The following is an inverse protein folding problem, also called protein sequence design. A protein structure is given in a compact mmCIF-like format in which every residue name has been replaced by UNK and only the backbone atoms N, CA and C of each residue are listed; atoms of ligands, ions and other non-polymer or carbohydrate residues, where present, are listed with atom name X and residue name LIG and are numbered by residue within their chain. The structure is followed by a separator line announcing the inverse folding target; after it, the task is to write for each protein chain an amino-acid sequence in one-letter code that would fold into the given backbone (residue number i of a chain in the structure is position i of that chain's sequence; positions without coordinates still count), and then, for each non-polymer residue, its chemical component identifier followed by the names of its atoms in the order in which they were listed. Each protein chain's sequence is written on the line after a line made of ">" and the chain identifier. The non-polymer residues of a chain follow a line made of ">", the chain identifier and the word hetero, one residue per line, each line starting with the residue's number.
data_IF_039848911587
#
_entry.id   IF_039848911587
#
_cell.length_a   1.000
_cell.length_b   1.000
_cell.length_c   1.000
_cell.angle_alpha   90.00
_cell.angle_beta   90.00
_cell.angle_gamma   90.00
#
_symmetry.space_group_name_H-M   'P 1'
#
loop_
_entity.id
_entity.type
_entity.pdbx_description
1 polymer ?
#
# COMPACT_ATOMS: atom_id res chain seq x y z
N UNK A 1 49.57 -24.48 -7.76
CA UNK A 1 48.94 -23.55 -9.11
C UNK A 1 47.59 -23.41 -8.86
N UNK A 2 46.84 -24.38 -8.33
CA UNK A 2 45.34 -24.38 -8.17
C UNK A 2 44.76 -22.97 -7.57
N UNK A 3 45.16 -22.33 -6.44
CA UNK A 3 44.70 -22.00 -5.60
C UNK A 3 44.80 -19.93 -6.07
N UNK A 4 45.82 -19.71 -6.93
CA UNK A 4 46.00 -18.54 -7.82
C UNK A 4 44.52 -18.39 -8.87
N UNK A 5 44.18 -19.49 -9.62
CA UNK A 5 43.15 -19.45 -10.72
C UNK A 5 41.70 -19.48 -9.35
N UNK A 6 41.40 -20.33 -8.50
CA UNK A 6 40.35 -20.24 -8.11
C UNK A 6 40.31 -18.17 -7.70
N UNK A 7 40.86 -17.77 -7.42
CA UNK A 7 41.15 -16.24 -6.94
C UNK A 7 40.53 -15.24 -7.95
N UNK A 8 41.36 -15.26 -9.13
CA UNK A 8 41.68 -14.68 -10.29
C UNK A 8 39.54 -15.06 -11.05
N UNK A 9 39.29 -16.46 -10.82
CA UNK A 9 38.01 -16.70 -11.23
C UNK A 9 37.00 -15.92 -10.33
N UNK A 10 37.03 -15.68 -8.81
CA UNK A 10 35.86 -15.33 -7.93
C UNK A 10 35.92 -13.93 -8.20
N UNK A 11 37.04 -12.93 -8.24
CA UNK A 11 37.38 -11.61 -8.79
C UNK A 11 36.62 -10.99 -9.86
N UNK A 12 37.06 -11.96 -10.76
CA UNK A 12 36.11 -11.60 -11.99
C UNK A 12 34.79 -11.75 -12.04
N UNK A 13 34.06 -12.91 -10.98
CA UNK A 13 32.84 -12.98 -10.97
C UNK A 13 32.10 -11.64 -10.19
N UNK A 14 32.78 -11.52 -8.84
CA UNK A 14 32.48 -10.47 -7.85
C UNK A 14 32.65 -9.07 -8.88
N UNK A 15 33.39 -9.07 -9.64
CA UNK A 15 33.41 -7.28 -10.72
C UNK A 15 32.28 -7.50 -11.45
N UNK A 16 32.05 -8.73 -12.26
CA UNK A 16 30.62 -8.92 -13.20
C UNK A 16 29.15 -8.75 -12.17
N UNK A 17 28.74 -9.20 -10.84
CA UNK A 17 27.59 -9.26 -10.46
C UNK A 17 27.70 -7.73 -10.04
N UNK A 18 28.77 -7.17 -9.64
CA UNK A 18 28.33 -5.85 -9.52
C UNK A 18 28.60 -4.63 -10.56
N UNK A 19 28.77 -4.80 -11.70
CA UNK A 19 28.58 -4.55 -12.58
C UNK A 19 26.98 -4.48 -13.33
N UNK A 20 26.79 -5.62 -13.48
CA UNK A 20 25.54 -5.83 -13.45
C UNK A 20 24.33 -5.39 -12.32
N UNK A 21 24.62 -4.67 -11.33
CA UNK A 21 23.64 -4.75 -10.47
C UNK A 21 23.90 -2.66 -10.17
N UNK A 22 25.04 -2.30 -10.68
CA UNK A 22 24.89 -1.24 -10.91
C UNK A 22 24.37 -0.89 -12.11
N UNK A 23 24.10 -1.61 -13.12
CA UNK A 23 23.09 -1.26 -14.33
C UNK A 23 21.64 -1.28 -14.24
N UNK A 24 21.23 -2.35 -13.51
CA UNK A 24 20.04 -3.04 -13.36
C UNK A 24 19.38 -1.91 -12.39
N UNK A 25 20.36 -1.03 -11.25
CA UNK A 25 20.19 -0.03 -10.13
C UNK A 25 19.49 1.17 -11.18
N UNK A 26 20.44 1.74 -12.32
CA UNK A 26 20.69 2.72 -12.93
C UNK A 26 19.39 2.56 -13.79
N UNK A 27 19.00 1.63 -14.35
CA UNK A 27 17.87 1.74 -15.54
C UNK A 27 16.62 1.79 -14.50
N UNK A 28 16.53 1.06 -13.03
CA UNK A 28 15.33 1.37 -12.30
C UNK A 28 15.17 2.66 -11.69
N UNK A 29 16.68 3.16 -11.59
CA UNK A 29 16.23 4.91 -11.28
C UNK A 29 15.70 6.04 -12.47
N UNK A 30 16.42 5.56 -13.58
CA UNK A 30 15.35 6.50 -14.83
C UNK A 30 14.23 5.85 -15.25
N UNK A 31 14.14 4.85 -14.87
CA UNK A 31 12.71 4.23 -15.13
C UNK A 31 11.52 4.97 -14.08
N UNK A 32 12.01 5.21 -12.87
CA UNK A 32 11.44 5.85 -11.82
C UNK A 32 11.50 7.50 -11.74
N UNK A 33 12.48 8.15 -12.33
CA UNK A 33 12.60 9.64 -12.58
C UNK A 33 11.70 9.98 -13.79
N UNK A 34 11.48 9.17 -14.31
CA UNK A 34 10.26 9.38 -16.03
C UNK A 34 9.35 9.63 -15.23
N UNK A 35 9.06 8.52 -14.44
CA UNK A 35 7.77 8.28 -13.97
C UNK A 35 7.35 9.34 -13.47
N UNK A 36 7.92 10.22 -12.16
CA UNK A 36 7.75 11.24 -11.56
C UNK A 36 7.88 12.82 -12.07
N UNK A 37 8.64 12.55 -13.30
CA UNK A 37 8.62 13.29 -14.27
C UNK A 37 7.29 13.59 -15.16
N UNK A 38 6.80 12.29 -15.53
CA UNK A 38 5.18 12.54 -15.97
C UNK A 38 4.40 13.02 -15.26
N UNK A 39 4.42 12.40 -13.72
CA UNK A 39 3.24 12.65 -12.91
C UNK A 39 3.09 14.17 -12.73
N UNK A 40 4.45 14.59 -12.49
CA UNK A 40 4.38 16.18 -11.97
C UNK A 40 4.23 17.48 -13.61
N UNK A 41 4.22 16.94 -14.77
CA UNK A 41 3.62 17.52 -15.39
C UNK A 41 1.83 17.49 -15.74
N UNK A 42 1.80 16.18 -15.25
CA UNK A 42 0.26 15.92 -14.96
C UNK A 42 -0.57 17.02 -13.88
N UNK A 43 0.29 16.92 -12.65
CA UNK A 43 0.12 17.78 -11.37
C UNK A 43 0.11 19.15 -12.14
N UNK A 44 1.38 19.78 -12.43
CA UNK A 44 1.11 20.84 -13.36
C UNK A 44 0.09 21.66 -14.25
N UNK A 45 -0.24 20.66 -15.00
CA UNK A 45 -1.49 20.95 -16.09
C UNK A 45 -2.72 20.95 -15.23
N UNK A 46 -3.18 19.92 -14.17
CA UNK A 46 -4.14 20.07 -13.43
C UNK A 46 -4.56 20.85 -12.33
N UNK A 47 -3.17 21.70 -12.02
CA UNK A 47 -3.16 22.99 -11.12
C UNK A 47 -3.36 23.88 -11.80
N UNK A 48 -3.03 24.00 -13.21
CA UNK A 48 -3.40 24.81 -14.17
C UNK A 48 -4.63 25.35 -14.59
N UNK A 49 -5.22 24.15 -14.68
CA UNK A 49 -7.01 24.07 -14.48
C UNK A 49 -7.25 24.42 -13.41
N UNK A 50 -7.35 23.54 -12.23
CA UNK A 50 -7.67 24.40 -11.13
C UNK A 50 -7.80 25.86 -10.78
N UNK A 51 -6.56 26.23 -11.02
CA UNK A 51 -6.44 27.60 -10.72
C UNK A 51 -7.21 28.77 -11.57
N UNK A 52 -7.39 28.57 -12.83
CA UNK A 52 -7.96 29.38 -13.99
C UNK A 52 -9.58 28.48 -13.45
N UNK A 53 -10.02 27.92 -13.14
CA UNK A 53 -11.53 27.27 -12.64
C UNK A 53 -11.54 28.43 -11.67
N UNK A 54 -11.01 28.28 -10.19
CA UNK A 54 -11.14 29.25 -8.97
C UNK A 54 -11.10 30.79 -9.71
N UNK A 55 -10.13 31.22 -10.13
CA UNK A 55 -10.26 32.49 -10.93
C UNK A 55 -11.69 33.09 -11.33
N UNK A 56 -12.15 31.92 -12.55
CA UNK A 56 -14.03 32.31 -12.99
C UNK A 56 -14.81 32.31 -12.21
N UNK A 57 -14.60 31.05 -11.19
CA UNK A 57 -15.59 31.29 -10.18
C UNK A 57 -15.59 31.82 -9.10
N UNK A 58 -14.65 33.01 -8.58
CA UNK A 58 -14.30 34.08 -7.45
C UNK A 58 -15.11 35.27 -8.39
N UNK A 59 -14.72 35.25 -9.94
CA UNK A 59 -15.58 36.51 -10.71
C UNK A 59 -17.07 36.30 -11.42
N UNK A 60 -17.73 35.22 -11.00
CA UNK A 60 -18.85 34.92 -11.45
C UNK A 60 -19.44 35.23 -9.80
N UNK A 61 -18.78 34.62 -8.75
CA UNK A 61 -19.57 34.96 -7.85
C UNK A 61 -19.55 36.40 -6.75
N UNK A 62 -18.47 36.98 -6.84
CA UNK A 62 -18.13 38.28 -6.80
C UNK A 62 -19.29 39.33 -7.37
N UNK A 63 -19.42 38.99 -8.78
CA UNK A 63 -20.67 39.74 -9.81
C UNK A 63 -22.06 39.08 -9.26
N UNK A 64 -22.64 37.83 -9.23
CA UNK A 64 -23.47 37.53 -8.46
C UNK A 64 -23.94 38.03 -7.50
N UNK A 65 -23.00 38.02 -6.78
CA UNK A 65 -23.55 38.80 -5.18
C UNK A 65 -23.47 40.47 -5.49
N UNK A 66 -22.50 41.07 -6.17
CA UNK A 66 -23.14 42.61 -6.43
C UNK A 66 -24.63 42.65 -7.50
N UNK A 67 -24.55 42.43 -8.24
CA UNK A 67 -26.31 42.09 -8.91
C UNK A 67 -27.31 41.75 -7.72
N UNK A 68 -26.95 40.62 -6.98
CA UNK A 68 -28.31 40.11 -6.32
C UNK A 68 -28.40 41.25 -5.16
N UNK A 69 -26.93 42.23 -4.81
CA UNK A 69 -27.40 43.04 -3.53
C UNK A 69 -27.96 44.20 -4.02
N UNK A 70 -27.86 44.72 -5.48
CA UNK A 70 -28.49 45.41 -6.29
C UNK A 70 -29.87 45.71 -6.72
N UNK A 71 -30.19 44.20 -7.36
CA UNK A 71 -31.77 44.30 -7.45
C UNK A 71 -32.29 44.27 -5.78
N UNK A 72 -32.13 43.29 -4.76
CA UNK A 72 -32.75 43.49 -3.45
C UNK A 72 -32.99 44.94 -3.09
N UNK A 73 -31.61 46.04 -2.97
CA UNK A 73 -31.90 46.88 -3.06
C UNK A 73 -33.10 47.77 -3.43
N UNK A 74 -32.95 47.38 -5.13
CA UNK A 74 -33.71 48.37 -6.03
C UNK A 74 -35.09 47.95 -5.53
N UNK A 75 -35.57 46.37 -5.44
CA UNK A 75 -37.08 46.18 -5.18
C UNK A 75 -37.48 46.46 -3.70
N UNK A 76 -36.09 46.16 -3.09
CA UNK A 76 -37.09 46.70 -1.62
C UNK A 76 -37.15 48.32 -1.02
N UNK A 77 -36.01 49.09 -1.23
CA UNK A 77 -36.24 50.16 -1.37
C UNK A 77 -37.03 51.05 -2.58
N UNK A 78 -37.16 50.88 -3.42
CA UNK A 78 -37.76 51.38 -4.51
C UNK A 78 -39.07 51.31 -4.86
N UNK A 79 -39.35 49.76 -4.60
CA UNK A 79 -40.49 49.12 -4.98
C UNK A 79 -41.07 48.32 -4.08
N UNK A 80 -40.74 48.62 -3.02
CA UNK A 80 -41.38 47.84 -1.71
C UNK A 80 -41.56 45.90 -2.14
N UNK A 81 -41.22 45.51 -3.02
CA UNK A 81 -41.51 44.12 -3.17
C UNK A 81 -40.33 43.20 -2.61
N UNK A 82 -41.07 43.10 -1.76
CA UNK A 82 -40.21 41.74 -0.83
C UNK A 82 -40.13 40.44 -1.23
N UNK A 83 -41.10 39.81 -2.47
CA UNK A 83 -40.42 38.49 -2.84
C UNK A 83 -39.91 38.76 -3.77
N UNK A 84 -39.84 40.07 -4.89
CA UNK A 84 -39.04 40.07 -5.85
C UNK A 84 -37.43 40.20 -5.18
N UNK A 85 -37.09 40.75 -3.68
CA UNK A 85 -36.23 41.23 -3.37
C UNK A 85 -35.41 39.80 -3.02
N UNK A 86 -35.89 38.93 -2.25
CA UNK A 86 -35.43 38.03 -1.56
C UNK A 86 -35.52 36.90 -3.26
N UNK A 87 -36.17 36.65 -3.99
CA UNK A 87 -35.11 35.87 -5.43
C UNK A 87 -34.03 36.62 -5.76
N UNK A 88 -33.95 37.85 -5.95
CA UNK A 88 -32.53 38.03 -6.15
C UNK A 88 -31.73 38.01 -5.62
N UNK A 89 -31.80 37.65 -3.91
CA UNK A 89 -30.55 36.95 -3.43
C UNK A 89 -30.50 35.36 -3.29
N UNK A 90 -31.70 34.54 -3.79
CA UNK A 90 -31.76 32.95 -4.04
C UNK A 90 -31.13 32.81 -5.50
N UNK A 91 -31.24 33.70 -6.30
CA UNK A 91 -30.64 33.73 -7.52
C UNK A 91 -28.97 34.40 -7.58
N UNK A 92 -28.99 35.26 -7.02
CA UNK A 92 -27.49 35.22 -6.48
C UNK A 92 -26.55 34.06 -5.84
N UNK A 93 -27.05 33.02 -5.40
CA UNK A 93 -26.86 32.03 -4.68
C UNK A 93 -26.43 30.50 -5.77
N UNK A 94 -27.46 31.08 -6.19
CA UNK A 94 -27.22 29.27 -7.21
C UNK A 94 -26.13 29.58 -8.41
N UNK A 95 -25.31 30.52 -8.70
CA UNK A 95 -24.11 30.02 -9.40
C UNK A 95 -23.19 29.76 -8.53
N UNK A 96 -22.36 30.42 -7.61
CA UNK A 96 -21.57 29.51 -6.76
C UNK A 96 -21.68 28.49 -6.64
N UNK A 97 -23.09 27.82 -5.87
CA UNK A 97 -23.21 26.66 -5.48
C UNK A 97 -23.09 25.45 -6.55
N UNK A 98 -23.49 25.58 -8.51
CA UNK A 98 -23.51 25.19 -9.04
C UNK A 98 -21.92 25.15 -9.57
N UNK A 99 -20.93 25.99 -9.29
CA UNK A 99 -19.29 26.09 -10.01
C UNK A 99 -18.87 25.58 -8.89
N UNK A 100 -18.98 25.13 -7.58
CA UNK A 100 -18.64 24.22 -6.67
C UNK A 100 -18.03 22.86 -7.26
N UNK A 101 -18.93 22.02 -7.92
CA UNK A 101 -18.44 20.79 -8.48
C UNK A 101 -17.27 20.60 -9.45
N UNK A 102 -17.58 21.99 -10.37
CA UNK A 102 -16.39 22.24 -11.41
C UNK A 102 -15.05 22.74 -11.09
N UNK A 103 -15.41 23.48 -10.07
CA UNK A 103 -13.63 24.30 -9.62
C UNK A 103 -13.31 22.57 -8.52
N UNK A 104 -13.76 21.74 -7.99
CA UNK A 104 -13.34 20.68 -7.36
C UNK A 104 -12.65 19.31 -8.44
N UNK A 105 -13.28 19.29 -9.76
CA UNK A 105 -13.59 18.40 -10.91
C UNK A 105 -11.74 17.93 -11.00
N UNK A 106 -10.76 19.20 -11.27
CA UNK A 106 -9.25 18.81 -11.97
C UNK A 106 -8.71 18.41 -10.62
N UNK A 107 -8.82 18.48 -9.16
CA UNK A 107 -8.31 18.28 -8.50
C UNK A 107 -8.52 16.42 -7.94
N UNK A 108 -9.95 16.18 -8.22
CA UNK A 108 -10.55 14.89 -8.08
C UNK A 108 -10.07 13.89 -9.03
N UNK A 109 -10.21 14.62 -10.51
CA UNK A 109 -9.08 13.93 -11.49
C UNK A 109 -7.66 13.62 -11.31
N UNK A 110 -6.74 14.64 -10.60
CA UNK A 110 -5.61 14.05 -10.54
C UNK A 110 -5.14 13.10 -8.96
N UNK A 111 -6.10 13.32 -8.23
CA UNK A 111 -5.79 12.17 -7.35
C UNK A 111 -6.32 11.06 -7.83
N UNK A 112 -7.13 10.75 -8.73
CA UNK A 112 -7.93 9.68 -9.64
C UNK A 112 -6.75 8.97 -10.44
N UNK A 113 -5.92 9.83 -11.42
CA UNK A 113 -5.20 9.43 -12.32
C UNK A 113 -4.02 9.19 -11.38
N UNK A 114 -3.43 9.42 -10.09
CA UNK A 114 -2.54 9.44 -8.97
C UNK A 114 -2.82 7.50 -9.27
N UNK A 115 -3.59 7.61 -8.37
CA UNK A 115 -4.02 5.88 -8.02
C UNK A 115 -4.53 5.08 -9.87
N UNK A 116 -4.82 5.59 -10.29
CA UNK A 116 -5.32 4.18 -11.50
C UNK A 116 -4.06 4.76 -12.82
N UNK A 117 -3.11 5.63 -12.70
CA UNK A 117 -1.65 5.36 -13.64
C UNK A 117 -0.67 5.48 -12.88
N UNK A 118 -0.39 6.09 -11.75
CA UNK A 118 0.92 6.63 -11.50
C UNK A 118 1.12 5.15 -10.57
N UNK A 119 0.24 4.89 -9.52
CA UNK A 119 0.42 3.71 -8.73
C UNK A 119 0.76 2.36 -8.94
N UNK A 120 -0.13 2.29 -10.41
CA UNK A 120 0.51 0.97 -11.67
C UNK A 120 1.57 0.57 -12.20
N UNK A 121 2.09 2.16 -12.36
CA UNK A 121 3.32 1.94 -13.04
C UNK A 121 4.35 1.77 -11.85
N UNK A 122 4.52 2.89 -10.79
CA UNK A 122 5.12 1.95 -9.73
C UNK A 122 5.30 1.24 -9.50
N UNK A 123 4.03 0.19 -9.02
CA UNK A 123 4.11 -0.90 -8.58
C UNK A 123 5.08 -2.07 -9.81
N UNK A 124 4.77 -1.70 -10.60
CA UNK A 124 5.51 -2.45 -12.20
C UNK A 124 6.86 -2.02 -12.13
N UNK A 125 7.64 -0.52 -11.88
CA UNK A 125 9.09 -0.50 -11.13
C UNK A 125 9.88 -1.04 -10.61
N UNK A 126 8.61 -1.11 -9.27
CA UNK A 126 9.37 -2.42 -8.28
C UNK A 126 9.13 -3.64 -8.34
N UNK A 127 9.86 -3.86 -9.51
CA UNK A 127 10.08 -5.70 -9.50
C UNK A 127 8.56 -6.08 -9.80
N UNK A 128 8.29 -5.60 -10.88
CA UNK A 128 6.55 -5.99 -11.61
C UNK A 128 5.74 -6.44 -10.56
N UNK A 129 5.51 -5.40 -9.38
CA UNK A 129 4.55 -5.84 -8.85
C UNK A 129 3.12 -5.30 -8.92
N UNK A 130 2.14 -5.99 -8.66
CA UNK A 130 1.13 -5.13 -9.01
C UNK A 130 0.10 -4.65 -7.95
N UNK A 131 -0.35 -2.61 -8.62
CA UNK A 131 -1.25 -1.85 -7.53
C UNK A 131 -2.82 -2.44 -7.39
N UNK A 132 -3.41 -2.29 -6.04
CA UNK A 132 -4.67 -2.15 -6.50
C UNK A 132 -5.37 -1.61 -5.26
N UNK A 133 -6.15 -0.40 -5.35
CA UNK A 133 -6.12 0.95 -4.75
C UNK A 133 -7.20 0.59 -3.38
N UNK A 134 -8.36 -0.65 -3.52
CA UNK A 134 -9.23 -1.15 -2.68
C UNK A 134 -8.43 -2.23 -1.85
N UNK A 135 -7.83 -3.04 -2.04
CA UNK A 135 -7.25 -4.16 -1.28
C UNK A 135 -6.13 -4.17 -0.52
N UNK A 136 -6.09 -5.17 0.62
CA UNK A 136 -5.37 -5.15 1.20
C UNK A 136 -5.06 -6.44 1.80
N UNK A 137 -4.36 -6.84 2.99
CA UNK A 137 -3.79 -8.06 3.56
C UNK A 137 -4.69 -8.47 4.10
N UNK A 138 -5.27 -10.01 3.72
CA UNK A 138 -6.31 -10.74 4.17
C UNK A 138 -6.88 -10.58 5.34
N UNK A 139 -7.83 -10.29 6.05
CA UNK A 139 -8.26 -9.92 7.39
C UNK A 139 -8.00 -11.97 8.69
N UNK A 140 -8.25 -12.88 7.57
CA UNK A 140 -7.94 -14.03 8.30
C UNK A 140 -6.39 -14.09 8.66
N UNK A 141 -5.66 -13.27 8.12
CA UNK A 141 -3.76 -13.79 8.16
C UNK A 141 -4.07 -12.81 9.44
N UNK A 142 -3.81 -11.79 9.89
CA UNK A 142 -4.12 -10.79 10.95
C UNK A 142 -4.21 -11.32 12.66
N UNK A 143 -5.17 -12.65 12.41
CA UNK A 143 -5.67 -13.30 13.52
C UNK A 143 -4.64 -14.23 13.93
N UNK A 144 -4.27 -14.78 12.69
CA UNK A 144 -2.91 -15.69 13.40
C UNK A 144 -1.49 -15.18 13.69
N UNK A 145 -1.06 -13.72 13.47
CA UNK A 145 -0.14 -12.73 13.76
C UNK A 145 0.24 -12.75 14.73
N UNK A 146 -0.83 -12.61 15.82
CA UNK A 146 -0.59 -11.96 16.89
C UNK A 146 -0.21 -11.34 17.52
N UNK A 147 0.91 -10.52 16.68
CA UNK A 147 0.82 -8.87 16.35
C UNK A 147 -0.12 -7.74 16.63
N UNK A 148 -1.60 -8.22 16.14
CA UNK A 148 -2.41 -7.39 15.26
C UNK A 148 -2.87 -7.00 17.17
N UNK A 149 -3.14 -6.27 17.44
CA UNK A 149 -4.00 -5.60 18.58
C UNK A 149 -5.80 -5.93 18.23
N UNK A 150 -6.56 -6.47 19.47
CA UNK A 150 -8.09 -6.71 19.09
C UNK A 150 -8.71 -5.22 18.65
N UNK A 151 -8.97 -5.18 17.69
CA UNK A 151 -9.92 -4.32 16.53
C UNK A 151 -11.59 -4.75 16.66
N UNK A 152 -12.65 -4.01 16.20
CA UNK A 152 -13.77 -4.32 15.75
C UNK A 152 -13.43 -4.00 14.61
N UNK A 153 -12.99 -2.85 13.71
CA UNK A 153 -13.77 -2.66 12.50
C UNK A 153 -11.91 -2.97 11.89
N UNK A 154 -11.64 -3.43 10.44
CA UNK A 154 -10.52 -3.19 9.73
C UNK A 154 -10.69 -2.81 8.25
N UNK A 155 -9.95 -2.00 8.12
CA UNK A 155 -10.13 -1.49 6.44
C UNK A 155 -8.41 -1.36 6.41
N UNK A 156 -8.21 -1.67 4.94
CA UNK A 156 -6.88 -2.20 4.03
C UNK A 156 -7.45 -1.45 2.87
N UNK A 157 -6.47 -0.41 1.91
CA UNK A 157 -6.31 -0.43 0.53
C UNK A 157 -5.11 0.64 0.09
N UNK A 158 -4.85 0.43 -1.02
CA UNK A 158 -3.52 1.02 -1.65
C UNK A 158 -2.39 -0.72 -1.51
N UNK A 159 -2.73 -1.43 -2.32
CA UNK A 159 -2.33 -2.51 -1.82
C UNK A 159 -1.48 -2.92 -2.87
N UNK A 160 -0.15 -3.34 -2.53
CA UNK A 160 0.98 -3.87 -3.90
C UNK A 160 1.07 -5.42 -3.28
N UNK A 161 0.89 -5.69 -5.02
CA UNK A 161 1.26 -7.63 -4.25
C UNK A 161 1.68 -8.04 -5.69
N UNK A 162 2.88 -9.24 -5.32
CA UNK A 162 3.20 -9.55 -6.65
C UNK A 162 4.20 -10.80 -5.66
N UNK A 163 5.67 -11.11 -6.89
CA UNK A 163 6.47 -11.59 -7.05
C UNK A 163 7.72 -11.01 -6.62
N UNK A 164 9.05 -11.01 -5.83
CA UNK A 164 10.26 -10.15 -5.73
C UNK A 164 11.06 -11.41 -4.84
N UNK A 165 12.20 -11.56 -5.88
CA UNK A 165 13.26 -12.26 -6.01
C UNK A 165 12.78 -14.05 -5.06
N UNK A 166 11.49 -14.39 -5.66
CA UNK A 166 10.99 -15.75 -5.43
C UNK A 166 10.00 -16.04 -4.21
N UNK A 167 10.23 -14.39 -3.85
CA UNK A 167 8.87 -14.67 -2.66
C UNK A 167 8.11 -13.55 -2.64
N UNK A 168 6.70 -14.40 -2.29
CA UNK A 168 5.33 -13.41 -2.90
C UNK A 168 5.18 -12.66 -1.34
N UNK A 169 5.09 -11.16 -1.97
CA UNK A 169 5.30 -10.41 -1.12
C UNK A 169 3.71 -9.30 -1.09
N UNK A 170 2.56 -8.99 -0.06
CA UNK A 170 2.07 -8.22 -0.19
C UNK A 170 2.12 -6.82 0.64
N UNK A 171 2.28 -5.88 0.42
CA UNK A 171 1.68 -4.72 1.38
C UNK A 171 0.75 -4.01 1.19
N UNK A 172 0.15 -3.29 1.93
CA UNK A 172 -1.13 -2.34 2.14
C UNK A 172 -1.31 -1.60 3.31
N UNK A 173 -1.69 -0.32 2.54
CA UNK A 173 -2.47 0.63 4.16
C UNK A 173 -3.39 -0.46 4.72
N UNK A 174 -3.35 0.13 6.45
CA UNK A 174 -4.49 -0.47 6.69
C UNK A 174 -4.65 0.19 8.67
N UNK A 175 -6.07 0.05 8.68
CA UNK A 175 -6.56 0.78 9.94
C UNK A 175 -7.03 0.07 10.55
N UNK A 176 -7.15 0.08 11.85
CA UNK A 176 -7.69 -0.34 12.92
C UNK A 176 -8.62 0.02 13.44
N UNK A 177 -9.38 0.19 14.23
CA UNK A 177 -10.46 0.99 14.72
C UNK A 177 -11.52 0.29 15.41
N UNK A 178 -11.70 1.02 16.85
CA UNK A 178 -12.98 0.46 17.91
C UNK A 178 -13.89 0.57 17.08
N UNK A 179 -15.08 -0.85 17.38
CA UNK A 179 -16.64 -0.82 16.65
C UNK A 179 -17.45 0.12 16.74
N UNK A 180 -17.37 0.94 18.03
CA UNK A 180 -18.13 2.19 18.25
C UNK A 180 -17.32 3.39 18.16
N UNK A 181 -16.44 3.77 17.60
CA UNK A 181 -15.82 4.77 17.57
C UNK A 181 -14.67 4.34 16.22
N UNK A 182 -15.19 4.82 14.91
CA UNK A 182 -14.07 4.85 13.28
C UNK A 182 -13.04 5.79 13.93
N UNK A 183 -13.20 7.14 14.43
CA UNK A 183 -11.99 7.75 14.31
C UNK A 183 -11.18 7.77 15.49
N UNK A 184 -11.55 6.45 16.58
CA UNK A 184 -10.04 6.09 17.01
C UNK A 184 -9.64 5.21 16.75
N UNK A 185 -8.19 5.37 16.44
CA UNK A 185 -7.53 4.18 15.57
C UNK A 185 -6.49 3.58 16.58
N UNK A 186 -6.26 2.40 16.64
CA UNK A 186 -5.69 1.51 17.46
C UNK A 186 -4.73 0.85 16.44
N UNK A 187 -4.61 1.06 15.33
CA UNK A 187 -3.38 1.47 14.65
C UNK A 187 -3.37 1.68 13.06
N UNK A 188 -2.35 2.33 12.82
CA UNK A 188 -2.74 3.46 11.36
C UNK A 188 -1.15 3.05 11.22
N UNK A 189 -1.56 2.78 9.60
CA UNK A 189 0.03 2.69 8.69
C UNK A 189 0.04 1.29 7.79
N UNK A 190 1.42 0.72 8.06
CA UNK A 190 1.05 -0.35 6.78
C UNK A 190 1.52 -1.98 6.92
N UNK A 191 0.72 -2.32 6.87
CA UNK A 191 1.28 -4.28 6.48
C UNK A 191 1.62 -4.87 5.68
N UNK A 192 2.60 -5.66 5.91
CA UNK A 192 3.33 -6.16 5.16
C UNK A 192 3.43 -8.05 5.45
N UNK A 193 2.97 -8.47 4.32
CA UNK A 193 3.29 -10.10 4.69
C UNK A 193 3.50 -10.63 3.27
N UNK A 194 4.95 -11.61 3.66
CA UNK A 194 6.03 -12.13 3.04
C UNK A 194 5.73 -13.63 2.96
N UNK A 195 5.64 -14.33 1.48
CA UNK A 195 5.68 -15.69 2.02
C UNK A 195 6.75 -16.40 1.01
N UNK A 196 7.76 -16.56 1.92
CA UNK A 196 8.73 -17.36 1.16
C UNK A 196 8.69 -18.30 0.77
N UNK A 197 9.53 -19.63 0.21
CA UNK A 197 9.17 -20.77 -0.29
C UNK A 197 9.20 -21.64 0.42
N UNK A 198 10.49 -21.45 1.29
CA UNK A 198 11.11 -22.86 2.15
C UNK A 198 10.56 -22.00 3.07
N UNK A 199 10.96 -23.49 4.27
CA UNK A 199 10.01 -23.45 5.46
C UNK A 199 11.84 -23.24 6.43
N UNK A 200 12.00 -21.99 6.87
CA UNK A 200 13.12 -21.28 7.86
C UNK A 200 12.80 -21.09 9.08
N UNK A 201 11.59 -20.71 9.61
CA UNK A 201 10.80 -21.11 10.98
C UNK A 201 10.51 -22.33 11.51
N UNK A 202 10.27 -22.50 11.97
CA UNK A 202 9.53 -23.36 13.21
C UNK A 202 8.78 -22.90 14.36
N UNK A 203 7.33 -23.25 14.22
CA UNK A 203 6.81 -22.75 15.45
C UNK A 203 5.95 -21.31 15.09
N UNK A 204 6.09 -20.39 16.53
CA UNK A 204 5.56 -19.20 16.28
C UNK A 204 6.85 -18.21 17.08
N UNK A 205 7.06 -17.09 16.27
CA UNK A 205 8.18 -16.27 16.85
C UNK A 205 7.49 -14.50 16.52
N UNK A 206 7.91 -13.83 17.56
CA UNK A 206 7.57 -12.38 17.51
C UNK A 206 9.15 -11.52 17.47
N UNK A 207 8.94 -10.80 16.96
CA UNK A 207 10.09 -9.38 17.66
C UNK A 207 9.17 -8.10 17.39
N UNK A 208 9.53 -7.41 18.29
CA UNK A 208 8.70 -6.03 18.71
C UNK A 208 9.39 -5.44 19.27
N UNK A 209 9.23 -3.66 19.00
CA UNK A 209 9.80 -2.49 19.49
C UNK A 209 8.50 -2.51 20.65
N UNK A 210 7.34 -3.08 20.20
CA UNK A 210 6.32 -2.33 21.28
C UNK A 210 6.22 -3.34 22.79
N UNK A 211 6.67 -2.74 23.61
CA UNK A 211 6.60 -3.33 25.20
C UNK A 211 5.30 -3.41 25.81
N UNK A 212 4.29 -3.04 25.50
CA UNK A 212 2.73 -3.42 25.70
C UNK A 212 2.29 -4.72 24.87
N UNK A 213 2.89 -4.78 23.75
CA UNK A 213 3.17 -6.01 22.71
C UNK A 213 3.24 -7.62 23.81
N UNK A 214 4.77 -6.60 23.62
CA UNK A 214 5.78 -7.87 24.04
C UNK A 214 5.04 -8.52 25.44
N UNK A 215 4.65 -7.57 26.40
CA UNK A 215 3.79 -8.00 27.68
C UNK A 215 2.48 -9.19 27.61
N UNK A 216 2.29 -8.57 26.20
CA UNK A 216 0.71 -9.16 25.97
C UNK A 216 1.11 -10.92 25.93
N UNK A 217 2.55 -10.82 25.14
CA UNK A 217 2.68 -11.97 23.76
C UNK A 217 3.33 -13.16 25.37
N UNK A 218 4.22 -12.67 25.70
CA UNK A 218 4.58 -13.37 26.83
C UNK A 218 3.94 -14.27 28.22
N UNK A 219 2.80 -14.03 28.09
CA UNK A 219 1.97 -14.94 28.31
C UNK A 219 2.11 -16.22 27.66
N UNK A 220 2.06 -16.42 26.15
CA UNK A 220 1.89 -17.82 25.53
C UNK A 220 3.15 -18.39 24.97
N UNK A 221 4.40 -16.96 24.43
CA UNK A 221 5.40 -17.03 23.90
C UNK A 221 6.49 -17.17 25.01
N UNK A 222 7.85 -17.42 25.02
CA UNK A 222 8.82 -17.64 25.83
C UNK A 222 9.42 -16.53 25.37
N UNK A 223 10.19 -15.15 25.78
CA UNK A 223 10.94 -14.09 25.48
C UNK A 223 12.47 -14.67 25.65
N UNK A 224 13.45 -14.33 24.56
CA UNK A 224 14.78 -14.53 24.90
C UNK A 224 15.29 -13.77 25.23
N UNK A 225 16.74 -14.02 25.82
CA UNK A 225 17.15 -12.71 26.37
C UNK A 225 18.06 -12.14 25.63
N UNK A 226 17.97 -10.95 25.10
CA UNK A 226 18.70 -9.71 24.29
C UNK A 226 20.07 -10.71 23.95
N UNK A 227 19.82 -10.59 22.58
CA UNK A 227 21.68 -11.25 21.84
C UNK A 227 22.41 -9.92 22.41
N UNK A 228 23.90 -9.91 22.24
CA UNK A 228 24.91 -9.24 22.22
C UNK A 228 25.29 -7.91 21.39
N UNK A 229 24.40 -7.81 20.25
CA UNK A 229 24.44 -6.63 18.93
C UNK A 229 23.72 -5.74 19.91
N UNK A 230 24.05 -4.44 19.04
CA UNK A 230 23.55 -3.24 19.31
C UNK A 230 22.26 -3.15 19.11
N UNK A 231 21.58 -3.38 18.42
CA UNK A 231 20.15 -3.78 17.69
C UNK A 231 19.10 -4.63 18.92
N UNK A 232 19.77 -5.24 19.27
CA UNK A 232 18.82 -6.70 20.16
C UNK A 232 18.43 -5.55 21.23
N UNK A 233 19.03 -4.79 22.12
CA UNK A 233 18.39 -3.99 22.91
C UNK A 233 17.02 -3.21 22.51
N UNK A 234 16.73 -3.05 21.72
CA UNK A 234 15.57 -1.97 21.51
C UNK A 234 14.46 -2.92 20.70
N UNK A 235 14.28 -4.28 20.75
CA UNK A 235 13.43 -5.38 20.15
C UNK A 235 13.32 -6.31 21.31
N UNK A 236 12.05 -6.90 21.63
CA UNK A 236 11.93 -7.52 22.67
C UNK A 236 11.48 -9.22 21.43
N UNK A 237 12.23 -10.48 21.77
CA UNK A 237 12.52 -11.41 20.51
C UNK A 237 11.60 -12.35 21.73
N UNK A 238 10.27 -12.99 20.89
CA UNK A 238 9.54 -14.00 22.02
C UNK A 238 9.15 -14.92 21.01
N UNK A 239 9.70 -16.34 21.30
CA UNK A 239 9.99 -17.36 20.54
C UNK A 239 8.43 -18.68 21.09
N UNK A 240 7.90 -19.39 20.43
CA UNK A 240 7.51 -21.29 21.22
C UNK A 240 8.59 -22.30 20.50
N UNK A 241 9.32 -21.98 19.60
CA UNK A 241 10.79 -22.75 19.37
C UNK A 241 12.06 -22.29 19.87
N UNK A 242 12.91 -22.45 20.66
CA UNK A 242 14.50 -21.92 20.71
C UNK A 242 15.16 -22.13 19.49
N UNK A 243 14.88 -22.88 18.50
CA UNK A 243 16.04 -23.09 17.54
C UNK A 243 15.76 -22.05 16.55
N UNK A 244 15.15 -21.25 16.52
CA UNK A 244 14.80 -20.25 15.74
C UNK A 244 15.62 -18.96 16.25
N UNK A 245 16.58 -18.91 17.47
CA UNK A 245 16.84 -17.86 17.75
C UNK A 245 18.14 -17.48 16.79
N UNK A 246 19.04 -18.17 16.02
CA UNK A 246 20.11 -17.51 15.39
C UNK A 246 19.30 -16.81 13.71
N UNK A 247 18.14 -17.11 14.10
CA UNK A 247 17.44 -17.05 12.45
C UNK A 247 17.36 -15.02 13.31
N UNK A 248 16.77 -15.19 14.33
CA UNK A 248 15.85 -14.51 14.81
C UNK A 248 16.93 -13.20 15.33
N UNK A 249 18.00 -13.46 16.07
CA UNK A 249 19.14 -12.60 16.44
C UNK A 249 19.78 -12.18 15.45
N UNK A 250 19.82 -12.82 14.24
CA UNK A 250 20.31 -11.95 12.94
C UNK A 250 20.73 -10.88 13.29
N UNK A 251 22.46 -10.08 13.22
CA UNK A 251 22.42 -8.90 13.13
C UNK A 251 21.79 -7.62 12.34
N UNK A 252 21.90 -8.12 10.91
CA UNK A 252 21.36 -7.78 9.85
C UNK A 252 20.09 -7.57 10.01
N UNK A 253 18.89 -8.62 10.10
CA UNK A 253 17.70 -8.41 9.92
C UNK A 253 17.30 -7.35 11.42
N UNK A 254 17.71 -7.51 12.63
CA UNK A 254 17.51 -6.46 13.32
C UNK A 254 17.97 -4.73 13.08
N UNK A 255 18.99 -5.10 12.34
CA UNK A 255 19.47 -3.46 11.89
C UNK A 255 18.22 -2.92 10.72
N UNK A 256 17.88 -3.44 10.09
CA UNK A 256 17.31 -3.57 8.72
C UNK A 256 15.58 -3.29 9.15
N UNK A 257 15.15 -4.04 10.41
CA UNK A 257 13.84 -3.76 11.11
C UNK A 257 13.75 -2.23 11.55
N UNK A 258 15.31 -2.03 12.62
CA UNK A 258 15.67 -0.79 13.05
C UNK A 258 15.91 0.30 11.90
N UNK A 259 16.46 0.35 10.69
CA UNK A 259 16.51 1.01 9.41
C UNK A 259 14.96 1.48 9.14
N UNK A 260 14.34 0.34 9.20
CA UNK A 260 13.11 0.91 8.74
C UNK A 260 12.20 1.84 9.78
N UNK A 261 12.44 1.17 11.18
CA UNK A 261 11.76 2.43 12.30
C UNK A 261 12.00 3.63 12.04
N UNK A 262 13.50 3.86 11.83
CA UNK A 262 14.09 5.47 11.61
C UNK A 262 13.06 5.86 10.38
N UNK A 263 12.83 5.18 9.29
CA UNK A 263 12.40 5.97 8.41
C UNK A 263 10.73 5.90 8.18
N UNK A 264 9.96 5.46 9.47
CA UNK A 264 8.65 5.58 9.51
C UNK A 264 9.06 6.45 11.09
N UNK A 265 10.12 7.18 11.16
CA UNK A 265 9.64 8.25 12.25
C UNK A 265 10.10 7.66 14.07
N UNK A 266 10.70 6.59 13.82
CA UNK A 266 10.71 6.09 14.90
C UNK A 266 9.55 4.70 15.39
N UNK A 267 8.80 4.25 14.38
CA UNK A 267 8.08 3.45 14.27
C UNK A 267 8.26 2.02 15.20
N UNK A 268 6.88 1.82 15.86
CA UNK A 268 7.44 0.70 17.02
C UNK A 268 6.74 -0.72 16.13
N UNK A 269 7.76 -1.07 15.20
CA UNK A 269 7.49 -2.11 14.49
C UNK A 269 7.18 -3.45 14.79
N UNK A 270 6.66 -4.03 14.48
CA UNK A 270 6.58 -5.77 14.81
C UNK A 270 6.22 -6.71 13.67
N UNK A 271 7.17 -7.88 13.67
CA UNK A 271 7.52 -9.13 12.87
C UNK A 271 6.78 -10.02 13.43
N UNK A 272 5.75 -11.04 13.05
CA UNK A 272 5.31 -11.94 13.25
C UNK A 272 6.17 -12.98 11.99
N UNK A 273 6.81 -14.00 13.14
CA UNK A 273 7.01 -15.12 11.91
C UNK A 273 5.91 -16.90 12.39
N UNK A 274 5.24 -17.28 11.17
CA UNK A 274 4.67 -18.17 11.51
C UNK A 274 4.13 -19.22 10.51
N UNK A 275 3.96 -20.10 10.65
CA UNK A 275 3.54 -21.62 9.94
C UNK A 275 4.28 -21.83 8.46
N UNK A 276 5.85 -21.46 9.03
CA UNK A 276 7.34 -21.93 8.77
C UNK A 276 7.68 -20.96 7.75
N UNK A 277 6.34 -20.71 6.93
CA UNK A 277 6.97 -19.98 5.68
C UNK A 277 6.16 -18.50 5.60
N UNK A 278 5.64 -17.97 6.41
CA UNK A 278 5.21 -16.84 6.50
C UNK A 278 5.60 -15.31 7.64
N UNK A 279 6.34 -14.28 7.04
CA UNK A 279 6.62 -13.40 8.00
C UNK A 279 5.56 -11.97 7.44
N UNK A 280 5.02 -11.58 8.78
CA UNK A 280 3.72 -10.47 8.73
C UNK A 280 4.72 -9.31 9.62
N UNK A 281 4.81 -8.55 9.03
CA UNK A 281 5.39 -6.93 9.77
C UNK A 281 3.97 -5.84 10.18
N UNK A 282 3.43 -5.49 10.84
CA UNK A 282 3.24 -4.33 11.29
C UNK A 282 3.67 -2.85 11.50
N UNK A 283 4.27 -2.08 11.04
CA UNK A 283 4.63 -0.66 10.51
C UNK A 283 3.66 0.27 10.73
N UNK A 284 3.59 0.63 12.51
CA UNK A 284 2.74 2.09 12.37
C UNK A 284 3.58 3.10 11.79
N UNK A 285 2.88 4.04 11.30
CA UNK A 285 2.48 5.54 10.11
C UNK A 285 1.59 6.22 10.81
N UNK A 286 2.13 7.36 10.73
CA UNK A 286 0.83 8.57 10.98
C UNK A 286 0.56 9.83 9.83
N UNK A 287 1.10 9.11 8.45
CA UNK A 287 0.62 9.55 7.51
C UNK A 287 0.54 8.69 6.27
N UNK A 288 -0.50 8.91 5.13
CA UNK A 288 -0.90 8.53 4.61
C UNK A 288 -0.04 8.40 3.24
N UNK A 289 0.23 7.09 2.78
CA UNK A 289 1.71 7.01 2.27
C UNK A 289 1.24 7.13 0.94
N UNK A 290 0.22 6.28 0.40
CA UNK A 290 -0.13 6.35 -1.14
C UNK A 290 -1.06 6.81 -1.77
N UNK A 291 -1.35 8.14 -1.19
CA UNK A 291 -2.43 9.34 -1.64
C UNK A 291 -1.10 10.40 -2.22
N UNK A 292 -2.24 10.69 -3.69
CA UNK A 292 -1.48 12.42 -3.76
C UNK A 292 -1.17 13.43 -3.07
N UNK A 293 -0.28 13.71 -3.03
CA UNK A 293 0.24 15.32 -2.48
C UNK A 293 -0.90 15.86 -3.03
N UNK A 294 -1.13 16.73 -2.61
CA UNK A 294 -1.57 18.33 -3.04
C UNK A 294 -1.14 18.95 -4.50
N UNK A 295 -2.27 19.24 -5.23
CA UNK A 295 -2.01 19.55 -6.04
C UNK A 295 -0.87 20.74 -6.59
N UNK A 296 -0.92 21.59 -5.40
CA UNK A 296 -0.26 22.71 -5.33
C UNK A 296 0.90 22.36 -4.68
N UNK A 297 1.05 21.34 -4.27
CA UNK A 297 2.84 20.81 -3.88
C UNK A 297 3.40 20.38 -4.93
N UNK A 298 4.90 20.64 -5.61
CA UNK A 298 5.61 19.73 -5.81
C UNK A 298 5.81 18.55 -5.94
N UNK A 299 5.33 17.40 -6.97
CA UNK A 299 6.11 16.19 -6.65
C UNK A 299 7.54 16.30 -6.50
N UNK A 300 7.97 16.91 -7.43
CA UNK A 300 9.28 17.11 -7.35
C UNK A 300 10.26 17.57 -6.00
N UNK A 301 9.62 18.62 -5.32
CA UNK A 301 9.73 18.92 -4.33
C UNK A 301 9.21 18.35 -2.85
N UNK A 302 8.60 17.53 -3.25
CA UNK A 302 7.80 16.43 -2.46
C UNK A 302 9.09 15.31 -1.61
N UNK A 303 9.36 15.79 -0.35
CA UNK A 303 10.31 14.77 0.86
C UNK A 303 9.12 13.30 0.34
N UNK A 304 7.95 13.29 0.14
CA UNK A 304 6.40 12.39 0.61
C UNK A 304 7.21 11.84 -0.94
N UNK A 305 6.93 11.77 -2.18
CA UNK A 305 7.27 10.93 -3.29
C UNK A 305 8.50 10.26 -3.15
N UNK A 306 9.90 10.61 -2.64
CA UNK A 306 11.56 10.01 -3.04
C UNK A 306 11.35 9.41 -1.23
N UNK A 307 10.32 9.79 -0.22
CA UNK A 307 10.11 9.22 0.59
C UNK A 307 9.40 7.68 0.82
N UNK A 308 7.90 7.93 -0.30
CA UNK A 308 7.37 6.99 -0.90
C UNK A 308 8.44 5.90 -1.14
N UNK A 309 9.07 6.18 -1.97
CA UNK A 309 9.89 4.85 -2.91
C UNK A 309 11.01 4.72 -1.95
N UNK A 310 12.07 5.19 -1.46
CA UNK A 310 12.79 5.00 -0.10
C UNK A 310 11.94 3.93 1.28
N UNK A 311 10.76 4.07 1.63
CA UNK A 311 10.29 3.60 2.42
C UNK A 311 9.71 2.53 1.51
N UNK A 312 9.20 2.08 0.27
CA UNK A 312 9.06 0.55 -0.45
C UNK A 312 10.52 -0.16 -0.30
N UNK A 313 11.26 0.75 -0.87
CA UNK A 313 12.98 -0.01 -1.39
C UNK A 313 13.85 -0.52 0.00
N UNK A 314 13.49 0.51 1.67
CA UNK A 314 13.32 -0.82 2.54
C UNK A 314 12.66 -1.47 2.94
N UNK A 315 11.11 -1.30 2.58
CA UNK A 315 10.21 -2.83 2.67
C UNK A 315 10.87 -3.94 2.19
N UNK A 316 11.54 -3.80 0.95
CA UNK A 316 12.08 -4.94 0.10
C UNK A 316 14.04 -5.47 0.39
N UNK A 317 14.21 -4.40 1.36
CA UNK A 317 15.98 -4.98 1.60
C UNK A 317 15.48 -5.40 2.72
N UNK A 318 14.48 -5.49 3.86
CA UNK A 318 14.05 -6.75 4.62
C UNK A 318 14.13 -8.08 3.86
N UNK A 319 13.11 -8.29 2.53
CA UNK A 319 13.11 -9.52 1.86
C UNK A 319 14.48 -9.91 1.68
N UNK A 320 15.28 -9.14 0.99
CA UNK A 320 16.48 -9.38 0.30
C UNK A 320 17.21 -10.26 1.51
N UNK A 321 17.25 -9.57 3.20
CA UNK A 321 18.03 -10.48 3.82
C UNK A 321 17.42 -11.82 4.85
N UNK A 322 15.75 -12.10 4.40
CA UNK A 322 15.35 -12.86 4.53
C UNK A 322 15.40 -14.21 3.48
N UNK A 323 15.65 -13.39 2.42
CA UNK A 323 16.01 -14.48 0.95
C UNK A 323 17.60 -14.95 0.95
N UNK A 324 18.89 -14.09 1.79
CA UNK A 324 20.26 -14.65 1.82
C UNK A 324 20.09 -15.85 3.13
N UNK A 325 18.90 -16.33 3.85
CA UNK A 325 18.42 -17.23 4.51
C UNK A 325 18.33 -19.00 3.47
N UNK A 326 17.71 -18.47 2.30
CA UNK A 326 17.92 -19.56 1.34
C UNK A 326 19.10 -19.91 0.87
N UNK A 327 20.01 -21.19 1.42
CA UNK A 327 21.28 -21.33 1.14
C UNK A 327 21.73 -21.52 -0.50
N UNK A 328 23.12 -21.58 -0.43
CA UNK A 328 23.56 -21.46 -2.02
C UNK A 328 22.75 -22.24 -3.21
N UNK A 329 21.81 -23.08 -3.04
CA UNK A 329 21.46 -23.88 -3.94
C UNK A 329 20.59 -23.05 -5.36
N UNK A 330 19.96 -21.77 -4.51
CA UNK A 330 19.25 -20.93 -5.94
C UNK A 330 20.39 -20.03 -6.69
N UNK A 331 21.80 -20.16 -6.03
CA UNK A 331 22.40 -19.36 -7.62
C UNK A 331 22.73 -19.65 -8.87
N UNK A 332 22.74 -21.09 -8.53
CA UNK A 332 22.69 -22.21 -9.88
C UNK A 332 21.71 -21.87 -10.86
N UNK A 333 20.37 -21.89 -10.24
CA UNK A 333 19.03 -21.18 -11.19
C UNK A 333 18.21 -19.96 -11.49
N UNK A 334 19.44 -19.38 -10.66
CA UNK A 334 19.14 -17.56 -11.34
C UNK A 334 19.90 -17.50 -12.57
N UNK A 335 19.68 -18.16 -14.18
CA UNK A 335 19.78 -17.69 -15.12
C UNK A 335 19.25 -16.22 -15.50
N UNK A 336 19.74 -15.02 -15.86
CA UNK A 336 19.20 -13.92 -16.24
C UNK A 336 18.20 -13.94 -17.23
N UNK A 337 16.93 -13.39 -17.26
CA UNK A 337 15.35 -13.28 -17.70
C UNK A 337 15.85 -13.08 -19.12
N UNK A 338 16.09 -14.12 -20.25
CA UNK A 338 16.68 -14.05 -21.72
C UNK A 338 14.77 -13.74 -22.18
N UNK A 339 14.18 -12.57 -22.51
CA UNK A 339 13.20 -12.39 -23.79
C UNK A 339 13.04 -13.41 -24.57
N UNK A 340 11.93 -14.85 -24.31
CA UNK A 340 11.48 -15.67 -25.53
C UNK A 340 10.46 -14.41 -26.07
N UNK A 341 10.21 -13.90 -27.06
CA UNK A 341 8.88 -13.64 -27.94
C UNK A 341 8.66 -15.15 -29.04
N UNK A 342 7.54 -16.03 -28.39
CA UNK A 342 6.88 -16.31 -29.88
C UNK A 342 5.17 -16.65 -29.44
N UNK A 343 4.52 -16.81 -30.27
CA UNK A 343 2.61 -16.78 -29.91
C UNK A 343 2.49 -17.88 -29.98
N UNK A 344 1.46 -18.58 -29.22
CA UNK A 344 1.07 -19.69 -29.60
C UNK A 344 0.07 -19.33 -30.48
N UNK A 345 -0.28 -20.21 -31.63
CA UNK A 345 -1.50 -20.57 -32.57
C UNK A 345 -2.07 -21.56 -31.76
N UNK A 346 -3.46 -21.46 -32.05
CA UNK A 346 -4.68 -21.90 -31.31
C UNK A 346 -4.88 -22.69 -32.53
N UNK A 347 -4.69 -24.24 -33.03
CA UNK A 347 -5.05 -25.09 -34.02
C UNK A 347 -6.55 -25.56 -33.47
N UNK A 348 -7.88 -25.30 -33.96
CA UNK A 348 -8.93 -26.04 -34.29
C UNK A 348 -9.10 -27.08 -35.18
N UNK A 349 -9.18 -28.46 -34.49
CA UNK A 349 -10.53 -29.28 -34.97
C UNK A 349 -11.62 -29.88 -33.88
N UNK A 350 -13.12 -30.12 -34.60
CA UNK A 350 -13.91 -30.29 -33.77
C UNK A 350 -14.41 -31.93 -33.80
N UNK A 351 -15.46 -31.98 -32.87
CA UNK A 351 -16.19 -33.32 -32.79
C UNK A 351 -17.18 -33.35 -31.90
N UNK A 352 -18.56 -34.43 -32.07
CA UNK A 352 -19.57 -34.06 -33.17
C UNK A 352 -20.63 -33.42 -31.68
N UNK A 353 -21.79 -32.93 -32.49
CA UNK A 353 -23.22 -32.97 -31.95
C UNK A 353 -23.83 -34.26 -31.27
N UNK A 354 -24.08 -34.00 -29.91
CA UNK A 354 -25.53 -34.82 -29.67
C UNK A 354 -26.88 -34.06 -29.36
N UNK A 355 -27.83 -33.88 -29.68
CA UNK A 355 -29.44 -33.03 -29.99
C UNK A 355 -29.70 -33.89 -28.80
N UNK A 356 -30.12 -33.75 -27.60
CA UNK A 356 -31.70 -33.24 -27.38
C UNK A 356 -32.11 -32.99 -26.19
N UNK A 357 -33.83 -32.44 -26.01
CA UNK A 357 -34.47 -32.68 -24.97
C UNK A 357 -34.61 -31.37 -23.91
N UNK A 358 -35.33 -30.06 -24.34
CA UNK A 358 -36.29 -29.63 -23.16
C UNK A 358 -37.13 -30.99 -22.30
N UNK A 359 -37.31 -30.20 -20.49
CA UNK A 359 -38.57 -29.82 -20.03
C UNK A 359 -38.34 -29.87 -18.86
N UNK A 360 -38.72 -28.72 -18.11
CA UNK A 360 -39.70 -28.48 -17.41
C UNK A 360 -39.82 -28.83 -16.05
N UNK A 361 -39.78 -27.77 -15.00
CA UNK A 361 -40.56 -27.72 -14.04
C UNK A 361 -39.89 -26.53 -12.95
N UNK A 362 -40.65 -25.50 -12.74
CA UNK A 362 -41.70 -25.15 -11.78
C UNK A 362 -41.29 -25.13 -10.27
N UNK A 363 -42.24 -23.90 -10.01
CA UNK A 363 -42.38 -23.43 -8.82
C UNK A 363 -42.58 -24.67 -6.94
N UNK A 364 -41.95 -24.36 -6.33
CA UNK A 364 -42.38 -24.18 -4.91
C UNK A 364 -41.50 -24.11 -3.88
N UNK A 365 -42.12 -22.59 -2.86
CA UNK A 365 -40.80 -22.15 -1.61
C UNK A 365 -41.93 -22.82 -0.31
N UNK A 366 -40.98 -22.82 0.54
CA UNK A 366 -40.97 -22.64 1.85
C UNK A 366 -40.73 -23.56 2.79
N UNK A 367 -41.22 -24.63 4.28
CA UNK A 367 -42.03 -23.85 5.06
C UNK A 367 -41.38 -22.98 6.25
N UNK A 368 -42.06 -22.27 6.74
CA UNK A 368 -41.92 -21.79 7.75
C UNK A 368 -42.78 -22.71 9.15
N UNK A 369 -41.84 -23.03 10.23
CA UNK A 369 -42.76 -22.57 11.69
C UNK A 369 -41.92 -22.71 13.15
N UNK A 370 -42.42 -22.74 14.09
CA UNK A 370 -43.19 -21.09 14.87
C UNK A 370 -42.44 -20.55 16.01
N UNK A 371 -42.65 -19.39 16.21
CA UNK A 371 -42.63 -19.11 17.36
C UNK A 371 -43.60 -19.42 18.87
N UNK A 372 -42.53 -19.72 19.79
CA UNK A 372 -42.98 -19.93 20.92
C UNK A 372 -42.58 -19.03 21.68
N UNK A 373 -43.67 -18.52 22.99
CA UNK A 373 -44.00 -17.66 23.98
C UNK A 373 -43.37 -17.98 25.07
N UNK A 374 -43.06 -17.21 26.39
CA UNK A 374 -43.05 -17.18 27.81
C UNK A 374 -42.21 -18.58 28.60
N UNK A 375 -41.77 -17.57 28.90
CA UNK A 375 -41.13 -17.19 30.73
C UNK A 375 -40.07 -15.98 31.41
#
# INVERSE_FOLDING_TARGET
>A
MDTLDSAQNQNARDIGDNEIRNVEDHIYHEKIEHLLKEAEEYRLKKMGENRSREFVSLTVTLTSVVLGAGGFAWYLLIMGNILLALLCMVLAIAPPLLLMSWVRQPVQDYKKNYKSTFMPRLADALGGLKYYPTRGVGRKVLARTGVVPAHGKYMAEDCFSGHYKGAKITFSEARLSHPKKSNDLIFDGIFVLIEIKNTVFHGHSVITADASLAKRLSKKLTPLPPGNNAFSRHFTILTNDEKNRPNLENDQLLKEISETSALFGNAQISAAFFQGKYIFMAIPAKEDMFEASDVYIPITTSESAMRCKQEIEQILSIIDIIDVYHGPENRQNAAPATVSEQPEQTDMQPGPDHTDASTNEEDAPLPETPAKKDD
#
